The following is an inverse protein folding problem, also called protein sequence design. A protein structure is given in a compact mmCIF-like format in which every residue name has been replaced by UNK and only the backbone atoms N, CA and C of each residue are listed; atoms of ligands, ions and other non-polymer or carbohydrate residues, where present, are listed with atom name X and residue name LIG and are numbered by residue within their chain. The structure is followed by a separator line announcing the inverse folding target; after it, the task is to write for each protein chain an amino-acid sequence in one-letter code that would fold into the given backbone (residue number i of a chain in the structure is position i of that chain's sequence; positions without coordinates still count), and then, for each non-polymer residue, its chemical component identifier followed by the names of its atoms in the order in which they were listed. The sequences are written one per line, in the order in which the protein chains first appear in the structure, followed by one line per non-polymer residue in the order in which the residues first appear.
data_IF_904991972385
#
_entry.id   IF_904991972385
#
_cell.length_a   1.000
_cell.length_b   1.000
_cell.length_c   1.000
_cell.angle_alpha   90.00
_cell.angle_beta   90.00
_cell.angle_gamma   90.00
#
_symmetry.space_group_name_H-M   'P 1'
#
loop_
_entity.id
_entity.type
_entity.pdbx_description
1 polymer ?
#
# COMPACT_ATOMS: atom_id res chain seq x y z
N UNK A 1 -35.32 3.15 22.12
CA UNK A 1 -34.09 3.53 21.95
C UNK A 1 -34.03 1.67 21.57
N UNK A 2 -33.07 1.90 20.32
CA UNK A 2 -32.64 1.17 19.49
C UNK A 2 -31.73 1.78 18.47
N UNK A 3 -30.93 1.89 19.01
CA UNK A 3 -29.32 2.00 17.86
C UNK A 3 -28.74 0.89 17.30
N UNK A 4 -29.40 0.50 15.93
CA UNK A 4 -28.99 -0.47 15.38
C UNK A 4 -27.52 -0.53 14.90
N UNK A 5 -26.68 -1.01 15.24
CA UNK A 5 -25.23 -0.87 15.24
C UNK A 5 -24.83 -2.01 13.86
N UNK A 6 -24.87 -1.60 12.70
CA UNK A 6 -24.75 -1.98 11.54
C UNK A 6 -23.28 -1.95 11.42
N UNK A 7 -22.81 -2.65 12.18
CA UNK A 7 -21.39 -2.92 12.32
C UNK A 7 -20.92 -4.11 11.62
N UNK A 8 -21.35 -3.91 10.21
CA UNK A 8 -20.91 -5.28 9.17
C UNK A 8 -20.13 -5.55 9.12
N UNK A 9 -19.49 -6.45 10.13
CA UNK A 9 -17.83 -7.23 10.14
C UNK A 9 -16.94 -6.90 8.51
N UNK A 10 -16.43 -5.65 8.58
CA UNK A 10 -15.41 -4.99 7.40
C UNK A 10 -14.54 -5.96 7.21
N UNK A 11 -15.00 -7.41 6.20
CA UNK A 11 -13.76 -8.34 6.26
C UNK A 11 -12.52 -7.57 5.78
N UNK A 12 -11.72 -8.21 6.45
CA UNK A 12 -10.04 -7.60 6.11
C UNK A 12 -10.48 -8.50 4.59
N UNK A 13 -9.77 -7.20 3.67
CA UNK A 13 -10.14 -7.30 2.17
C UNK A 13 -8.18 -7.14 1.91
N UNK A 14 -7.81 -8.66 1.32
CA UNK A 14 -6.25 -8.32 1.04
C UNK A 14 -6.06 -8.17 -0.63
N UNK A 15 -5.10 -6.84 -0.80
CA UNK A 15 -4.88 -6.40 -2.01
C UNK A 15 -3.68 -7.00 -2.18
N UNK A 16 -3.73 -7.45 -3.70
CA UNK A 16 -2.38 -7.83 -3.60
C UNK A 16 -1.38 -7.24 -5.32
N UNK A 17 -0.60 -6.68 -4.97
CA UNK A 17 0.41 -6.23 -6.44
C UNK A 17 1.82 -6.83 -6.44
N UNK A 18 1.80 -7.52 -7.86
CA UNK A 18 3.34 -7.97 -8.30
C UNK A 18 4.31 -6.73 -9.09
N UNK A 19 4.97 -6.05 -8.35
CA UNK A 19 5.72 -5.53 -9.54
C UNK A 19 6.84 -6.37 -9.94
N UNK A 20 6.94 -6.03 -10.95
CA UNK A 20 7.80 -6.88 -12.07
C UNK A 20 9.44 -6.31 -11.93
N UNK A 21 9.42 -5.52 -11.05
CA UNK A 21 10.92 -5.06 -10.69
C UNK A 21 11.28 -5.40 -9.62
N UNK A 22 12.82 -5.87 -8.74
CA UNK A 22 12.80 -5.36 -7.21
C UNK A 22 12.45 -3.91 -6.48
N UNK A 23 11.92 -4.36 -5.61
CA UNK A 23 11.51 -3.48 -4.69
C UNK A 23 12.42 -3.35 -3.55
N UNK A 24 12.96 -1.89 -2.91
CA UNK A 24 13.93 -2.08 -1.90
C UNK A 24 13.33 -1.65 -0.87
N UNK A 25 12.26 -0.43 -1.13
CA UNK A 25 11.54 0.59 -0.21
C UNK A 25 9.99 0.45 0.00
N UNK A 26 9.11 0.16 0.86
CA UNK A 26 8.06 0.34 0.78
C UNK A 26 7.32 1.42 2.31
N UNK A 27 6.37 2.02 1.62
CA UNK A 27 5.88 3.08 3.08
C UNK A 27 4.37 3.13 2.79
N UNK A 28 3.18 3.09 3.77
CA UNK A 28 1.94 3.64 3.58
C UNK A 28 2.27 5.11 3.77
N UNK A 29 0.99 5.51 3.01
CA UNK A 29 0.84 7.12 3.21
C UNK A 29 0.11 7.21 4.92
N UNK A 30 0.93 8.28 5.54
CA UNK A 30 0.24 8.38 6.83
C UNK A 30 -0.69 9.60 6.70
N UNK A 31 -1.25 9.88 5.53
CA UNK A 31 -2.48 11.52 5.96
C UNK A 31 -3.25 10.74 6.23
N UNK A 32 -3.98 11.33 6.87
CA UNK A 32 -5.67 10.87 6.75
C UNK A 32 -6.71 11.30 5.95
N UNK A 33 -6.36 12.29 4.98
CA UNK A 33 -7.30 12.74 3.82
C UNK A 33 -7.48 12.01 2.75
N UNK A 34 -6.11 11.18 2.59
CA UNK A 34 -6.11 9.95 1.25
C UNK A 34 -5.32 8.74 1.67
N UNK A 35 -6.60 8.24 2.10
CA UNK A 35 -6.75 6.45 2.28
C UNK A 35 -6.00 5.44 1.14
N UNK A 36 -5.67 4.25 1.21
CA UNK A 36 -4.87 3.34 0.05
C UNK A 36 -3.69 3.55 -0.40
N UNK A 37 -3.29 4.61 0.07
CA UNK A 37 -1.89 5.22 -0.76
C UNK A 37 -0.67 4.40 -0.28
N UNK A 38 0.12 3.34 -1.20
CA UNK A 38 1.27 2.80 -1.26
C UNK A 38 2.33 3.59 -2.17
N UNK A 39 3.45 3.92 -1.19
CA UNK A 39 4.28 4.13 -2.08
C UNK A 39 5.57 2.82 -2.58
N UNK A 40 6.32 2.37 -3.84
CA UNK A 40 6.99 1.60 -4.21
C UNK A 40 8.61 2.46 -4.55
N UNK A 41 10.02 1.74 -3.74
CA UNK A 41 11.23 2.93 -4.35
C UNK A 41 12.03 1.58 -4.99
N UNK A 42 11.69 1.32 -5.95
CA UNK A 42 12.84 0.68 -6.99
C UNK A 42 14.22 0.96 -7.31
N UNK A 43 15.51 0.21 -7.68
CA UNK A 43 16.42 0.81 -7.46
C UNK A 43 17.29 0.36 -9.00
N UNK A 44 17.76 0.51 -9.61
CA UNK A 44 18.49 -0.01 -11.46
C UNK A 44 19.77 0.65 -11.15
N UNK A 45 20.22 -0.88 -10.77
CA UNK A 45 21.69 -0.50 -10.73
C UNK A 45 23.16 -0.67 -11.74
N UNK A 46 23.14 0.68 -12.41
CA UNK A 46 23.35 0.44 -13.86
C UNK A 46 24.87 0.71 -13.58
N UNK A 47 26.19 -0.60 -13.56
CA UNK A 47 27.07 -0.46 -13.67
C UNK A 47 28.05 0.04 -14.64
N UNK A 48 27.45 1.59 -15.56
CA UNK A 48 28.87 2.17 -16.52
C UNK A 48 29.31 2.82 -16.02
N UNK A 49 30.77 2.56 -15.48
CA UNK A 49 31.57 3.84 -15.72
C UNK A 49 32.13 4.43 -16.99
N UNK A 50 31.21 5.62 -16.98
CA UNK A 50 31.63 6.36 -18.47
C UNK A 50 32.98 7.18 -17.95
#
# INVERSE_FOLDING_TARGET
MFSSNNSQNKRKEIYRYAAPWMVYAMNWSIRPDKRFRLALGSFVEEYNNK
#
